data_IF_125874551942
#
_entry.id   IF_125874551942
#
_cell.length_a   1.000
_cell.length_b   1.000
_cell.length_c   1.000
_cell.angle_alpha   90.00
_cell.angle_beta   90.00
_cell.angle_gamma   90.00
#
_symmetry.space_group_name_H-M   'P 1'
#
loop_
_entity.id
_entity.type
_entity.pdbx_description
1 polymer ?
#
# COMPACT_ATOMS: atom_id res chain seq x y z
N UNK A 1 -12.28 -6.36 -0.60
CA UNK A 1 -11.82 -6.70 -2.05
C UNK A 1 -11.54 -8.15 -2.01
N UNK A 2 -12.02 -9.12 -2.77
CA UNK A 2 -11.66 -10.16 -3.63
C UNK A 2 -10.36 -10.27 -4.23
N UNK A 3 -9.44 -10.05 -3.84
CA UNK A 3 -8.17 -9.58 -4.84
C UNK A 3 -7.44 -11.00 -4.57
N UNK A 4 -7.46 -12.32 -5.56
CA UNK A 4 -6.17 -13.10 -5.81
C UNK A 4 -4.94 -11.96 -5.53
N UNK A 5 -3.91 -12.95 -5.52
CA UNK A 5 -2.16 -12.50 -5.18
C UNK A 5 -2.04 -11.90 -6.73
N UNK A 6 -1.86 -10.77 -6.69
CA UNK A 6 -1.26 -10.25 -8.16
C UNK A 6 -0.34 -8.72 -7.63
N UNK A 7 0.46 -8.07 -8.67
CA UNK A 7 0.63 -6.77 -8.96
C UNK A 7 -0.38 -6.03 -9.18
N UNK A 8 -0.37 -4.53 -8.35
CA UNK A 8 -1.50 -3.77 -8.35
C UNK A 8 -0.15 -2.24 -8.16
N UNK A 9 -1.00 -0.96 -8.53
CA UNK A 9 -0.80 0.30 -8.49
C UNK A 9 -1.42 0.73 -7.38
N UNK A 10 -0.76 0.97 -6.41
CA UNK A 10 -1.59 1.77 -5.41
C UNK A 10 -1.05 3.43 -5.50
N UNK A 11 -1.82 3.94 -5.01
CA UNK A 11 -1.28 5.78 -4.26
C UNK A 11 -1.08 5.99 -3.63
N UNK A 12 0.19 6.51 -2.38
CA UNK A 12 0.58 6.51 -1.25
C UNK A 12 -0.09 8.07 -0.94
N UNK A 13 -1.30 7.87 0.46
CA UNK A 13 -2.11 9.03 1.11
C UNK A 13 -0.69 10.61 1.17
N UNK A 14 0.69 9.39 1.77
CA UNK A 14 1.80 10.41 2.17
C UNK A 14 2.53 9.88 1.66
N UNK A 15 3.57 10.63 0.75
CA UNK A 15 4.57 10.23 0.29
C UNK A 15 6.05 9.48 1.47
N UNK A 16 5.94 10.14 2.46
CA UNK A 16 6.80 10.33 3.64
C UNK A 16 6.96 8.34 3.86
N UNK A 17 5.23 8.22 4.13
CA UNK A 17 5.53 6.40 4.29
C UNK A 17 6.06 4.99 3.55
N UNK A 18 6.83 5.70 2.16
CA UNK A 18 7.59 5.22 1.34
C UNK A 18 8.94 5.18 1.77
N UNK A 19 9.83 5.88 2.55
CA UNK A 19 10.76 6.20 3.23
C UNK A 19 10.75 4.81 4.21
N UNK A 20 9.75 4.41 4.34
CA UNK A 20 9.85 3.23 5.56
C UNK A 20 9.72 1.68 4.69
N UNK A 21 9.53 1.80 3.66
CA UNK A 21 10.04 0.34 3.02
C UNK A 21 10.72 0.35 2.04
N UNK A 22 11.06 -0.65 1.33
CA UNK A 22 11.76 -1.00 0.25
C UNK A 22 11.48 -2.08 -0.61
N UNK A 23 12.18 -2.41 -1.79
CA UNK A 23 11.68 -3.28 -2.63
C UNK A 23 12.44 -4.19 -1.94
N UNK A 24 11.40 -5.32 -2.73
CA UNK A 24 11.65 -6.85 -1.73
C UNK A 24 10.63 -7.08 -0.07
N UNK A 25 10.40 -5.59 0.56
CA UNK A 25 10.07 -5.98 1.73
C UNK A 25 8.48 -6.61 1.86
N UNK A 26 8.03 -7.14 2.88
CA UNK A 26 6.76 -7.86 3.14
C UNK A 26 6.19 -7.15 4.22
N UNK A 27 4.90 -6.25 3.57
CA UNK A 27 4.54 -5.19 4.05
C UNK A 27 3.04 -5.60 4.42
N UNK A 28 2.61 -5.52 5.23
CA UNK A 28 0.71 -4.98 5.61
C UNK A 28 0.48 -3.85 5.43
N UNK A 29 -0.58 -3.41 4.34
CA UNK A 29 -0.99 -1.90 4.26
C UNK A 29 -2.32 -1.97 4.42
N UNK A 30 -3.00 -0.62 4.35
CA UNK A 30 -4.54 -0.81 4.34
C UNK A 30 -4.38 0.37 2.97
N UNK A 31 -5.86 0.32 2.68
CA UNK A 31 -6.14 0.60 1.03
C UNK A 31 -7.35 1.01 1.41
N UNK A 32 -7.85 2.41 1.09
CA UNK A 32 -9.29 2.81 1.14
C UNK A 32 -9.12 3.86 -0.35
N UNK A 33 -10.91 3.38 -0.98
CA UNK A 33 -10.57 4.04 -2.98
C UNK A 33 -11.13 5.18 -2.67
N UNK A 34 -10.33 6.26 -2.87
CA UNK A 34 -10.57 7.57 -2.80
C UNK A 34 -10.48 8.14 -4.52
N UNK A 35 -11.81 8.95 -4.53
CA UNK A 35 -11.90 9.20 -5.93
C UNK A 35 -11.82 8.25 -7.23
N UNK A 36 -11.86 6.38 -7.16
CA UNK A 36 -11.88 5.80 -7.69
C UNK A 36 -10.35 5.19 -7.79
N UNK A 37 -9.44 5.77 -7.07
CA UNK A 37 -8.01 5.16 -7.05
C UNK A 37 -7.76 4.51 -5.92
N UNK A 38 -7.14 3.50 -5.57
CA UNK A 38 -6.64 2.83 -4.46
C UNK A 38 -5.82 3.43 -4.04
N UNK A 39 -5.84 4.34 -2.77
CA UNK A 39 -4.91 5.08 -1.73
C UNK A 39 -4.63 4.15 -0.71
N UNK A 40 -3.18 3.73 -0.15
CA UNK A 40 -2.62 3.49 0.77
C UNK A 40 -2.70 4.65 1.76
N UNK A 41 -3.36 4.48 2.58
CA UNK A 41 -3.68 5.21 3.90
C UNK A 41 -2.70 4.85 5.33
N UNK A 42 -2.30 3.52 5.36
CA UNK A 42 -1.40 2.80 6.82
C UNK A 42 -0.55 2.13 5.79
N UNK A 43 1.07 2.04 6.10
CA UNK A 43 1.75 0.56 5.92
C UNK A 43 2.69 0.29 7.32
N UNK A 44 2.39 -0.43 7.37
CA UNK A 44 2.91 -1.84 8.91
C UNK A 44 4.00 -2.28 8.71
N UNK A 45 4.86 -2.42 9.16
CA UNK A 45 6.18 -3.48 8.05
C UNK A 45 5.80 -5.25 9.26
N UNK A 46 6.30 -6.26 7.91
CA UNK A 46 5.86 -7.40 8.40
C UNK A 46 7.09 -7.72 9.13
N UNK A 47 6.96 -8.05 10.99
CA UNK A 47 8.18 -8.12 11.87
C UNK A 47 7.86 -9.50 12.14
#
# INVERSE_FOLDING_TARGET
>A
LQMPGMTMVFHAADPAMLDQVKEGDKVKFHVEKMNGALTITKIEGDK
#
